data_IF_547563638088
#
_entry.id   IF_547563638088
#
_cell.length_a   1.000
_cell.length_b   1.000
_cell.length_c   1.000
_cell.angle_alpha   90.00
_cell.angle_beta   90.00
_cell.angle_gamma   90.00
#
_symmetry.space_group_name_H-M   'P 1'
#
loop_
_entity.id
_entity.type
_entity.pdbx_description
1 polymer ?
#
# COMPACT_ATOMS: atom_id res chain seq x y z
N UNK A 1 51.87 -87.86 18.89
CA UNK A 1 53.26 -87.06 19.23
C UNK A 1 53.39 -86.61 17.28
N UNK A 2 53.90 -85.64 16.70
CA UNK A 2 53.54 -84.52 17.22
C UNK A 2 53.17 -83.34 15.71
N UNK A 3 52.69 -82.70 15.83
CA UNK A 3 52.71 -81.20 15.11
C UNK A 3 53.22 -80.73 14.42
N UNK A 4 54.00 -80.40 13.05
CA UNK A 4 54.16 -78.51 13.34
C UNK A 4 53.63 -78.24 11.50
N UNK A 5 53.08 -77.14 11.46
CA UNK A 5 52.17 -76.39 10.15
C UNK A 5 53.29 -75.92 9.76
N UNK A 6 52.91 -75.16 8.70
CA UNK A 6 52.99 -73.48 8.03
C UNK A 6 52.27 -74.06 6.39
N UNK A 7 51.09 -73.55 6.57
CA UNK A 7 50.48 -73.14 5.20
C UNK A 7 50.63 -72.27 4.54
N UNK A 8 49.69 -72.42 3.44
CA UNK A 8 49.05 -71.66 2.46
C UNK A 8 47.72 -71.17 1.84
N UNK A 9 46.90 -70.17 2.07
CA UNK A 9 45.28 -69.75 1.91
C UNK A 9 44.82 -70.63 0.22
N UNK A 10 43.49 -70.38 0.74
CA UNK A 10 42.46 -69.99 0.04
C UNK A 10 41.36 -69.92 0.90
N UNK A 11 40.45 -68.70 1.19
CA UNK A 11 39.54 -68.75 1.58
C UNK A 11 38.12 -69.05 0.49
N UNK A 12 37.70 -69.46 0.66
CA UNK A 12 36.21 -69.56 0.33
C UNK A 12 35.25 -70.54 0.97
N UNK A 13 34.92 -69.13 2.16
CA UNK A 13 33.10 -68.87 2.02
C UNK A 13 31.98 -69.71 1.52
N UNK A 14 31.85 -69.72 3.44
CA UNK A 14 30.12 -70.45 2.92
C UNK A 14 30.01 -69.74 4.46
N UNK A 15 28.95 -68.81 5.04
CA UNK A 15 28.06 -68.68 6.18
C UNK A 15 27.14 -67.51 5.84
N UNK A 16 26.08 -67.74 5.63
CA UNK A 16 24.60 -67.14 5.75
C UNK A 16 24.50 -65.89 5.54
N UNK A 17 24.00 -65.71 3.42
CA UNK A 17 23.98 -64.75 3.03
C UNK A 17 22.48 -64.73 3.92
N UNK A 18 22.06 -63.91 5.09
CA UNK A 18 20.55 -63.71 5.35
C UNK A 18 20.21 -63.13 3.80
N UNK A 19 18.80 -63.76 3.58
CA UNK A 19 18.15 -63.27 2.12
C UNK A 19 17.63 -61.76 2.17
N UNK A 20 18.60 -60.85 1.95
CA UNK A 20 17.99 -59.26 1.58
C UNK A 20 16.57 -59.55 1.20
N UNK A 21 15.71 -59.45 1.68
CA UNK A 21 14.16 -58.82 1.12
C UNK A 21 14.48 -57.96 0.08
N UNK A 22 14.93 -57.63 -0.93
CA UNK A 22 14.85 -56.62 -1.48
C UNK A 22 13.53 -56.12 -1.36
N UNK A 23 13.02 -55.39 -0.77
CA UNK A 23 11.32 -54.43 -1.12
C UNK A 23 11.65 -53.96 -2.12
N UNK A 24 11.25 -53.93 -3.53
CA UNK A 24 10.63 -53.50 -4.83
C UNK A 24 9.96 -52.38 -4.50
N UNK A 25 10.72 -51.02 -3.86
CA UNK A 25 10.08 -49.44 -3.48
C UNK A 25 9.28 -49.61 -5.52
N UNK A 26 8.16 -49.45 -5.08
CA UNK A 26 7.08 -48.98 -6.23
C UNK A 26 8.15 -47.74 -6.69
N UNK A 27 7.75 -47.70 -8.00
CA UNK A 27 8.15 -46.23 -8.77
C UNK A 27 7.31 -45.16 -8.39
N UNK A 28 6.30 -45.54 -7.86
CA UNK A 28 5.29 -44.76 -7.51
C UNK A 28 5.13 -43.89 -6.04
N UNK A 29 6.06 -44.67 -5.04
CA UNK A 29 5.75 -44.37 -4.12
C UNK A 29 6.91 -43.09 -3.78
N UNK A 30 7.99 -42.80 -4.31
CA UNK A 30 8.39 -41.44 -4.12
C UNK A 30 7.89 -40.67 -5.01
N UNK A 31 6.95 -40.51 -5.66
CA UNK A 31 6.28 -39.72 -6.64
C UNK A 31 4.92 -39.21 -5.82
N UNK A 32 4.07 -40.77 -4.87
CA UNK A 32 3.25 -39.91 -4.31
C UNK A 32 3.66 -38.95 -3.70
N UNK A 33 5.21 -39.78 -2.56
CA UNK A 33 5.37 -37.97 -1.50
C UNK A 33 5.60 -37.14 -2.20
N UNK A 34 6.57 -36.95 -3.13
CA UNK A 34 6.49 -35.53 -3.43
C UNK A 34 5.68 -34.73 -4.15
N UNK A 35 4.30 -35.60 -4.54
CA UNK A 35 2.78 -34.86 -4.88
C UNK A 35 2.27 -34.46 -3.76
N UNK A 36 1.94 -35.54 -2.00
CA UNK A 36 2.02 -34.90 -1.27
C UNK A 36 2.76 -33.68 -0.62
N UNK A 37 3.95 -33.73 -0.71
CA UNK A 37 4.84 -32.38 -0.37
C UNK A 37 4.27 -31.20 -0.75
N UNK A 38 3.99 -31.40 -2.30
CA UNK A 38 4.17 -30.34 -2.74
C UNK A 38 2.34 -29.53 -2.68
N UNK A 39 1.31 -30.43 -2.51
CA UNK A 39 0.36 -30.54 -2.51
C UNK A 39 0.30 -29.14 -0.70
N UNK A 40 0.89 -30.13 0.29
CA UNK A 40 1.16 -29.86 1.50
C UNK A 40 1.18 -27.95 1.49
N UNK A 41 2.72 -28.30 0.79
CA UNK A 41 3.84 -26.58 0.99
C UNK A 41 2.70 -26.04 -0.03
N UNK A 42 1.67 -26.16 -1.04
CA UNK A 42 0.86 -24.94 -1.77
C UNK A 42 -0.18 -24.84 -1.32
N UNK A 43 -1.04 -25.26 -0.63
CA UNK A 43 -1.83 -25.33 0.35
C UNK A 43 -1.81 -24.17 2.15
N UNK A 44 -0.11 -24.68 2.80
CA UNK A 44 -0.23 -24.17 3.14
C UNK A 44 0.55 -22.60 3.32
N UNK A 45 1.07 -22.65 1.93
CA UNK A 45 1.65 -20.77 1.30
C UNK A 45 0.78 -20.45 0.83
N UNK A 46 -0.49 -20.55 0.31
CA UNK A 46 -1.77 -20.04 0.14
C UNK A 46 -2.26 -19.42 1.46
N UNK A 47 -2.71 -20.55 2.42
CA UNK A 47 -3.02 -19.82 3.50
C UNK A 47 -2.58 -18.66 4.50
N UNK A 48 -1.08 -19.20 4.49
CA UNK A 48 -0.26 -18.01 5.02
C UNK A 48 -0.14 -16.89 3.98
N UNK A 49 0.10 -16.75 2.91
CA UNK A 49 -0.38 -15.68 2.54
C UNK A 49 -1.21 -14.94 2.27
N UNK A 50 -2.91 -15.88 2.15
CA UNK A 50 -3.89 -15.29 2.83
C UNK A 50 -4.26 -14.10 3.90
N UNK A 51 -3.29 -15.20 4.88
CA UNK A 51 -3.28 -14.24 6.11
C UNK A 51 -2.88 -12.95 6.31
N UNK A 52 -1.52 -13.24 5.81
CA UNK A 52 -0.85 -11.92 5.80
C UNK A 52 -1.55 -10.72 5.18
N UNK A 53 -1.90 -11.08 3.57
CA UNK A 53 -2.86 -9.74 3.17
C UNK A 53 -4.21 -9.79 4.03
N UNK A 54 -4.48 -9.92 4.70
CA UNK A 54 -5.96 -10.22 5.50
C UNK A 54 -4.95 -8.89 6.71
N UNK A 55 -4.11 -9.14 7.01
CA UNK A 55 -3.10 -8.45 8.43
C UNK A 55 -3.14 -6.85 7.62
N UNK A 56 -2.51 -7.17 6.25
CA UNK A 56 -2.28 -6.06 5.67
C UNK A 56 -3.78 -4.77 5.43
N UNK A 57 -4.45 -5.57 5.08
CA UNK A 57 -6.16 -4.76 4.66
C UNK A 57 -6.49 -4.66 5.85
N UNK A 58 -6.30 -4.78 7.31
CA UNK A 58 -7.06 -4.61 8.58
C UNK A 58 -6.19 -3.29 9.18
N UNK A 59 -5.01 -3.04 8.13
CA UNK A 59 -4.01 -1.85 8.73
C UNK A 59 -5.42 -0.60 8.44
N UNK A 60 -4.90 0.54 9.30
CA UNK A 60 -6.00 1.74 9.42
C UNK A 60 -5.59 2.46 8.19
N UNK A 61 -6.02 3.34 7.65
CA UNK A 61 -5.67 4.30 7.03
C UNK A 61 -5.04 5.72 7.33
N UNK A 62 -3.80 5.81 6.68
CA UNK A 62 -2.73 7.15 6.89
C UNK A 62 -3.62 8.22 6.98
N UNK A 63 -4.50 8.33 6.09
CA UNK A 63 -5.57 9.81 5.62
C UNK A 63 -6.75 9.23 6.05
N UNK A 64 -7.43 10.48 6.54
CA UNK A 64 -8.49 10.45 7.06
C UNK A 64 -9.38 10.43 5.24
N UNK A 65 -10.22 9.55 5.18
CA UNK A 65 -11.59 9.57 4.50
C UNK A 65 -11.87 10.73 3.12
N UNK A 66 -11.96 10.54 2.18
CA UNK A 66 -11.33 11.97 0.64
C UNK A 66 -12.98 12.21 0.71
N UNK A 67 -13.24 13.37 1.43
CA UNK A 67 -14.56 14.18 1.21
C UNK A 67 -14.53 13.99 -0.40
N UNK A 68 -13.32 14.66 -1.24
CA UNK A 68 -13.44 15.08 -2.54
C UNK A 68 -13.89 14.04 -3.39
N UNK A 69 -13.20 12.91 -2.90
CA UNK A 69 -13.63 11.29 -3.92
C UNK A 69 -14.59 11.16 -3.56
N UNK A 70 -15.69 10.96 -2.36
CA UNK A 70 -16.85 10.35 -1.89
C UNK A 70 -17.94 11.91 -3.12
N UNK A 71 -17.72 12.79 -2.68
CA UNK A 71 -18.90 13.60 -3.43
C UNK A 71 -18.30 13.63 -4.98
N UNK A 72 -17.78 13.32 -5.52
CA UNK A 72 -17.55 12.71 -6.74
C UNK A 72 -18.56 11.32 -7.22
N UNK A 73 -18.34 10.44 -6.20
CA UNK A 73 -19.15 9.13 -6.82
C UNK A 73 -20.27 9.45 -6.11
N UNK A 74 -20.90 10.19 -5.24
CA UNK A 74 -21.96 10.66 -5.31
C UNK A 74 -22.42 11.62 -5.94
N UNK A 75 -22.82 12.10 -6.87
CA UNK A 75 -22.94 12.88 -8.01
C UNK A 75 -22.72 12.34 -8.83
N UNK A 76 -21.90 11.19 -9.07
CA UNK A 76 -21.64 10.13 -10.23
C UNK A 76 -22.85 9.24 -10.36
N UNK A 77 -23.13 8.50 -8.98
CA UNK A 77 -23.88 8.04 -8.95
C UNK A 77 -25.75 8.53 -8.90
N UNK A 78 -25.75 9.62 -8.37
CA UNK A 78 -27.10 10.45 -8.73
C UNK A 78 -27.45 10.79 -10.47
N UNK A 79 -25.97 11.05 -11.40
CA UNK A 79 -26.44 10.71 -12.29
C UNK A 79 -26.57 9.78 -13.38
N UNK A 80 -26.03 8.62 -12.61
CA UNK A 80 -26.47 7.25 -13.31
C UNK A 80 -27.39 6.64 -12.81
N UNK A 81 -28.31 7.00 -11.65
CA UNK A 81 -29.72 6.51 -11.16
C UNK A 81 -30.75 7.25 -11.96
N UNK A 82 -30.03 8.57 -12.03
CA UNK A 82 -31.14 9.48 -13.00
C UNK A 82 -32.18 10.32 -11.99
N UNK A 83 -32.34 10.18 -10.70
CA UNK A 83 -32.37 10.85 -9.53
C UNK A 83 -32.46 12.21 -9.38
N UNK A 84 -31.16 12.98 -10.00
CA UNK A 84 -30.91 14.04 -10.38
C UNK A 84 -30.06 14.28 -11.71
N UNK A 85 -30.12 15.16 -12.83
CA UNK A 85 -29.43 15.81 -13.78
C UNK A 85 -28.64 16.71 -13.16
N UNK A 86 -27.06 15.64 -12.96
CA UNK A 86 -26.15 16.36 -12.95
C UNK A 86 -25.47 17.07 -14.44
N UNK A 87 -25.65 18.10 -14.36
CA UNK A 87 -25.02 19.07 -15.02
C UNK A 87 -23.11 18.61 -15.63
N UNK A 88 -23.31 18.27 -16.65
CA UNK A 88 -21.52 17.50 -17.13
C UNK A 88 -20.51 18.52 -16.61
N UNK A 89 -20.22 19.89 -16.61
CA UNK A 89 -19.25 20.91 -15.77
C UNK A 89 -19.19 20.62 -14.74
N UNK A 90 -20.45 20.31 -13.83
CA UNK A 90 -20.44 19.52 -12.69
C UNK A 90 -19.17 18.28 -12.01
N UNK A 91 -19.57 17.35 -12.65
CA UNK A 91 -18.82 16.18 -13.13
C UNK A 91 -17.71 16.59 -12.92
N UNK A 92 -17.31 17.68 -14.16
CA UNK A 92 -15.54 18.22 -14.34
C UNK A 92 -15.04 18.62 -13.33
N UNK A 93 -15.81 19.42 -12.31
CA UNK A 93 -15.10 20.27 -11.89
C UNK A 93 -15.15 19.36 -10.36
N UNK A 94 -16.23 18.45 -9.96
CA UNK A 94 -15.60 17.59 -8.79
C UNK A 94 -14.84 16.66 -9.07
N UNK A 95 -14.20 16.28 -10.37
CA UNK A 95 -13.44 15.24 -10.53
C UNK A 95 -12.13 16.11 -10.78
N UNK A 96 -12.10 17.28 -11.27
CA UNK A 96 -10.83 18.48 -11.10
C UNK A 96 -10.52 18.45 -9.39
N UNK A 97 -11.25 18.70 -8.09
CA UNK A 97 -11.28 18.44 -7.17
C UNK A 97 -11.07 17.48 -5.89
N UNK A 98 -11.05 16.21 -6.80
CA UNK A 98 -10.58 14.54 -6.68
C UNK A 98 -9.81 14.52 -6.81
N UNK A 99 -8.98 15.17 -7.86
CA UNK A 99 -7.34 15.32 -8.78
C UNK A 99 -6.63 15.98 -8.18
N UNK A 100 -6.83 16.75 -7.41
CA UNK A 100 -6.20 18.19 -6.69
C UNK A 100 -5.65 17.79 -5.40
N UNK A 101 -6.71 16.75 -4.57
CA UNK A 101 -6.99 16.57 -3.32
C UNK A 101 -5.75 15.31 -3.24
N UNK A 102 -5.80 14.47 -4.77
CA UNK A 102 -5.13 13.34 -4.84
C UNK A 102 -3.62 13.65 -5.34
N UNK A 103 -3.44 14.76 -6.04
CA UNK A 103 -2.19 14.94 -5.47
C UNK A 103 -1.61 15.81 -4.81
N UNK A 104 -2.54 16.04 -4.32
CA UNK A 104 -1.68 16.91 -2.37
C UNK A 104 -1.23 15.77 -1.47
N UNK A 105 -2.53 14.62 -1.43
CA UNK A 105 -1.83 13.32 -0.63
C UNK A 105 -0.62 12.61 -1.36
N UNK A 106 -0.33 12.63 -2.44
CA UNK A 106 0.93 12.18 -3.17
C UNK A 106 1.96 13.06 -2.80
N UNK A 107 1.91 14.03 -2.83
CA UNK A 107 3.23 15.56 -2.56
C UNK A 107 3.29 15.17 -0.91
N UNK A 108 2.58 15.17 -0.11
CA UNK A 108 2.72 14.98 1.07
C UNK A 108 3.21 13.73 1.72
N UNK A 109 3.08 12.54 0.93
CA UNK A 109 3.89 11.10 1.11
C UNK A 109 5.14 11.35 0.89
N UNK A 110 5.40 11.55 -1.11
CA UNK A 110 6.96 12.14 -1.43
C UNK A 110 7.32 12.59 -0.45
N UNK A 111 7.27 13.91 0.41
CA UNK A 111 7.76 14.91 0.89
C UNK A 111 8.08 14.18 2.76
N UNK A 112 7.10 12.85 2.76
CA UNK A 112 7.71 13.02 3.96
C UNK A 112 8.29 11.13 3.86
N UNK A 113 8.59 10.85 2.98
CA UNK A 113 9.37 9.49 2.49
C UNK A 113 10.84 9.58 3.32
N UNK A 114 11.79 10.69 3.10
CA UNK A 114 13.33 10.63 3.79
C UNK A 114 12.75 10.54 4.84
N UNK A 115 12.15 11.31 5.69
CA UNK A 115 11.98 11.28 6.67
C UNK A 115 11.36 9.92 7.45
N UNK A 116 10.38 9.81 7.12
CA UNK A 116 9.78 8.13 7.40
C UNK A 116 10.85 7.21 7.10
N UNK A 117 11.58 7.36 5.90
CA UNK A 117 12.61 6.32 6.13
C UNK A 117 13.81 6.16 7.07
N UNK A 118 14.26 7.60 7.00
CA UNK A 118 15.21 7.18 8.24
C UNK A 118 14.96 6.87 9.88
N UNK A 119 13.44 7.42 9.86
CA UNK A 119 13.06 6.62 11.16
C UNK A 119 12.91 5.71 11.52
N UNK A 120 12.64 4.76 10.31
CA UNK A 120 12.57 3.37 10.17
C UNK A 120 13.60 2.45 10.36
N UNK A 121 14.86 3.13 9.62
CA UNK A 121 15.95 3.00 9.97
C UNK A 121 16.76 2.52 11.53
N UNK A 122 16.15 4.06 12.25
CA UNK A 122 16.56 4.14 13.31
C UNK A 122 16.18 3.19 14.29
N UNK A 123 14.63 2.40 13.91
CA UNK A 123 14.10 1.91 14.98
C UNK A 123 13.22 2.55 15.73
N UNK A 124 13.41 3.52 15.25
CA UNK A 124 11.91 4.69 16.05
C UNK A 124 10.95 4.37 15.84
N UNK A 125 10.05 3.66 14.50
CA UNK A 125 8.70 3.71 14.26
C UNK A 125 9.03 1.79 13.88
N UNK A 126 7.72 1.03 14.39
CA UNK A 126 7.31 -0.13 14.42
C UNK A 126 7.51 -0.63 12.51
N UNK A 127 7.32 -1.60 12.66
CA UNK A 127 7.45 -2.43 10.73
C UNK A 127 5.77 -2.68 10.74
N UNK A 128 4.82 -2.52 11.49
CA UNK A 128 3.51 -2.28 10.89
C UNK A 128 2.89 -1.00 10.57
N UNK A 129 3.61 -0.17 11.16
CA UNK A 129 3.29 1.45 10.28
C UNK A 129 4.51 1.93 9.15
N UNK A 130 5.57 1.25 8.98
CA UNK A 130 6.64 0.97 8.05
C UNK A 130 5.31 0.21 6.41
N UNK A 131 4.96 -1.20 7.19
CA UNK A 131 3.67 -1.46 5.76
C UNK A 131 2.81 -0.81 5.57
N UNK A 132 2.46 0.33 6.46
CA UNK A 132 1.28 0.54 5.88
C UNK A 132 1.29 1.97 5.43
N UNK A 133 2.42 2.17 5.47
CA UNK A 133 2.90 3.81 4.71
C UNK A 133 3.25 3.60 3.01
N UNK A 134 3.78 2.41 2.69
CA UNK A 134 4.08 1.84 1.67
C UNK A 134 2.76 1.38 1.00
N UNK A 135 1.88 0.70 1.81
CA UNK A 135 0.74 0.60 1.45
C UNK A 135 -0.06 1.83 0.82
N UNK A 136 -0.12 2.97 1.47
CA UNK A 136 -0.78 4.35 1.35
C UNK A 136 -0.15 4.63 0.17
N UNK A 137 0.96 4.75 -0.07
CA UNK A 137 1.85 5.18 -1.12
C UNK A 137 0.97 4.58 -2.22
N UNK A 138 1.19 3.29 -2.59
CA UNK A 138 0.96 2.36 -3.76
C UNK A 138 -1.07 3.03 -4.06
N UNK A 139 -1.60 2.98 -2.38
CA UNK A 139 -3.17 3.24 -2.68
C UNK A 139 -3.22 4.90 -3.26
N UNK A 140 -2.67 5.68 -2.70
CA UNK A 140 -2.62 7.28 -3.38
C UNK A 140 -2.36 6.99 -5.12
N UNK A 141 -1.42 5.99 -5.21
CA UNK A 141 -0.81 6.51 -7.09
C UNK A 141 -1.90 5.50 -7.37
N UNK A 142 -2.67 4.01 -7.11
CA UNK A 142 -3.75 4.08 -7.43
C UNK A 142 -4.59 4.79 -8.07
N UNK A 143 -5.24 5.34 -6.35
CA UNK A 143 -6.49 6.07 -6.61
C UNK A 143 -6.03 7.42 -7.71
N UNK A 144 -4.87 7.74 -7.74
CA UNK A 144 -4.65 8.89 -8.92
C UNK A 144 -4.58 8.72 -10.16
N UNK A 145 -4.64 7.26 -10.74
CA UNK A 145 -4.30 6.71 -11.72
C UNK A 145 -5.76 6.47 -12.58
N UNK A 146 -6.74 6.02 -11.41
CA UNK A 146 -7.94 5.79 -11.50
C UNK A 146 -8.26 7.06 -11.81
N UNK A 147 -8.31 8.42 -11.06
CA UNK A 147 -8.88 9.35 -11.79
C UNK A 147 -8.42 10.17 -12.72
N UNK A 148 -7.34 9.37 -13.37
CA UNK A 148 -6.59 9.99 -14.89
C UNK A 148 -7.30 8.77 -16.15
N UNK A 149 -7.95 7.82 -15.42
CA UNK A 149 -8.52 7.04 -16.53
C UNK A 149 -10.08 7.38 -16.34
N UNK A 150 -10.62 7.89 -15.12
CA UNK A 150 -11.85 8.48 -15.28
C UNK A 150 -11.95 9.79 -16.41
N UNK A 151 -10.95 10.58 -15.71
CA UNK A 151 -10.66 12.11 -16.88
C UNK A 151 -10.75 11.71 -18.35
N UNK A 152 -10.13 10.72 -18.83
CA UNK A 152 -10.18 9.90 -20.33
C UNK A 152 -11.34 9.52 -20.64
N UNK A 153 -12.46 8.88 -20.03
CA UNK A 153 -13.50 8.30 -20.32
C UNK A 153 -14.48 9.67 -20.08
N UNK A 154 -14.41 10.62 -19.92
CA UNK A 154 -15.29 12.14 -19.38
C UNK A 154 -15.20 12.76 -20.49
N UNK A 155 -13.68 12.97 -21.11
CA UNK A 155 -13.16 13.59 -22.52
C UNK A 155 -11.83 12.90 -22.85
N UNK A 156 -12.41 12.51 -24.42
CA UNK A 156 -11.04 12.22 -25.11
C UNK A 156 -10.19 13.27 -25.23
N UNK A 157 -8.65 12.71 -24.53
CA UNK A 157 -7.60 13.86 -24.78
C UNK A 157 -7.29 14.65 -23.38
N UNK A 158 -8.08 14.78 -22.71
CA UNK A 158 -7.92 15.56 -21.42
C UNK A 158 -7.21 15.27 -20.26
N UNK A 159 -6.24 14.10 -20.03
CA UNK A 159 -5.81 13.34 -19.24
C UNK A 159 -4.50 14.37 -18.68
N UNK A 160 -4.16 14.94 -20.20
CA UNK A 160 -2.47 15.39 -19.76
C UNK A 160 -2.63 16.54 -19.34
N UNK A 161 -3.88 17.31 -19.74
CA UNK A 161 -4.09 18.56 -19.30
C UNK A 161 -4.59 18.65 -17.89
N UNK A 162 -5.50 17.89 -17.80
CA UNK A 162 -6.51 17.26 -16.05
C UNK A 162 -5.02 17.29 -15.11
N UNK A 163 -3.98 16.50 -15.56
CA UNK A 163 -3.40 16.42 -14.48
C UNK A 163 -2.35 17.97 -14.13
N UNK A 164 -1.75 18.82 -15.25
CA UNK A 164 -1.29 19.59 -14.65
C UNK A 164 -2.69 20.97 -14.23
N UNK A 165 -3.61 21.14 -14.56
CA UNK A 165 -4.58 21.67 -14.24
C UNK A 165 -4.89 21.68 -12.70
N UNK A 166 -5.08 19.93 -12.23
CA UNK A 166 -5.00 19.49 -10.99
C UNK A 166 -4.06 19.73 -9.79
N UNK A 167 -2.63 20.32 -10.80
CA UNK A 167 -1.61 20.45 -9.28
C UNK A 167 -1.68 21.96 -9.36
N UNK A 168 -1.56 22.75 -10.27
CA UNK A 168 -2.30 24.45 -10.37
C UNK A 168 -3.82 24.37 -9.19
N UNK A 169 -4.28 23.64 -9.21
CA UNK A 169 -5.41 23.84 -8.04
C UNK A 169 -5.14 23.39 -6.93
N UNK A 170 -4.52 22.60 -6.70
CA UNK A 170 -3.90 21.96 -5.60
C UNK A 170 -2.54 23.02 -4.77
N UNK A 171 -1.55 23.65 -5.74
CA UNK A 171 -1.22 24.90 -4.71
C UNK A 171 -2.10 26.04 -4.93
N UNK A 172 -2.92 26.42 -5.24
CA UNK A 172 -4.24 27.57 -5.14
C UNK A 172 -4.49 27.69 -4.06
N UNK A 173 -5.07 26.02 -3.79
CA UNK A 173 -6.35 26.35 -2.84
C UNK A 173 -4.78 25.74 -1.59
N UNK A 174 -4.35 25.21 -0.89
CA UNK A 174 -2.69 25.27 -0.62
C UNK A 174 -2.55 26.56 -0.15
N UNK A 175 -2.26 27.95 -0.96
CA UNK A 175 -1.98 29.46 -0.81
C UNK A 175 -3.17 29.99 -0.07
N UNK A 176 -4.35 29.33 -0.77
CA UNK A 176 -5.80 30.25 -0.24
C UNK A 176 -5.96 29.97 1.54
N UNK A 177 -5.31 28.06 1.84
CA UNK A 177 -6.04 28.17 2.96
C UNK A 177 -4.77 28.58 3.96
N UNK A 178 -3.71 28.72 3.36
CA UNK A 178 -2.61 29.76 4.67
C UNK A 178 -2.52 30.70 4.62
N UNK A 179 -3.26 31.64 3.34
CA UNK A 179 -3.65 32.90 3.61
C UNK A 179 -4.50 33.23 4.22
N UNK A 180 -5.69 32.53 4.73
CA UNK A 180 -6.84 32.83 5.23
C UNK A 180 -6.38 32.14 6.93
N UNK A 181 -5.62 31.38 7.24
CA UNK A 181 -5.10 31.27 8.30
C UNK A 181 -4.21 31.99 8.91
N UNK A 182 -3.87 32.79 8.10
CA UNK A 182 -2.82 34.16 8.81
C UNK A 182 -3.83 35.16 9.30
N UNK A 183 -5.19 35.58 8.31
CA UNK A 183 -5.84 36.44 8.84
C UNK A 183 -6.46 35.87 10.42
N UNK A 184 -7.13 34.59 10.41
CA UNK A 184 -7.33 33.90 12.08
C UNK A 184 -6.29 34.44 12.98
N UNK A 185 -5.35 33.84 12.39
CA UNK A 185 -4.21 34.06 13.71
C UNK A 185 -3.88 35.40 14.39
N UNK A 186 -4.46 36.62 13.23
CA UNK A 186 -3.97 38.04 13.73
C UNK A 186 -4.99 38.01 15.20
N UNK A 187 -6.56 37.26 14.81
CA UNK A 187 -7.54 37.88 15.42
C UNK A 187 -7.10 37.10 17.32
N UNK A 188 -6.68 35.97 16.77
CA UNK A 188 -5.86 34.64 17.65
C UNK A 188 -4.76 35.52 18.43
N UNK A 189 -3.94 36.36 18.01
CA UNK A 189 -2.68 36.69 18.38
C UNK A 189 -3.09 38.28 19.38
N UNK A 190 -3.98 39.07 18.48
CA UNK A 190 -4.86 40.50 19.08
C UNK A 190 -5.16 39.52 20.77
N UNK A 191 -6.32 38.80 20.94
CA UNK A 191 -6.91 38.51 22.02
C UNK A 191 -6.03 38.38 22.94
N UNK A 192 -4.33 37.15 22.60
CA UNK A 192 -3.51 36.54 23.43
C UNK A 192 -2.95 37.77 24.51
N UNK A 193 -2.38 38.31 23.21
CA UNK A 193 -1.47 39.92 23.43
C UNK A 193 -2.10 41.35 24.05
N UNK A 194 -3.51 40.74 24.50
CA UNK A 194 -4.60 42.17 24.94
C UNK A 194 -4.33 43.53 23.88
N UNK A 195 -3.99 43.27 21.97
CA UNK A 195 -3.53 44.35 21.51
C UNK A 195 -4.72 44.86 21.14
N UNK A 196 -4.91 45.92 21.33
CA UNK A 196 -6.26 47.00 20.35
C UNK A 196 -5.41 47.53 19.34
N UNK A 197 -6.22 47.50 18.31
CA UNK A 197 -5.95 47.66 17.04
C UNK A 197 -6.98 49.15 16.70
N UNK A 198 -6.66 50.11 15.84
CA UNK A 198 -7.66 50.90 15.29
C UNK A 198 -8.12 50.23 14.32
N UNK A 199 -9.07 51.39 13.84
CA UNK A 199 -9.34 50.62 12.28
C UNK A 199 -8.78 51.01 10.95
N UNK A 200 -7.31 52.05 11.69
CA UNK A 200 -6.31 51.37 10.64
C UNK A 200 -5.53 51.02 10.48
N UNK A 201 -5.68 50.09 11.62
CA UNK A 201 -4.34 48.96 11.72
C UNK A 201 -3.20 49.00 12.86
N UNK A 202 -2.92 50.42 13.15
CA UNK A 202 -2.13 50.78 14.13
C UNK A 202 -2.26 50.57 15.68
N UNK A 203 -1.53 49.65 16.54
CA UNK A 203 -1.18 50.03 17.76
C UNK A 203 -2.03 50.83 18.63
N UNK A 204 -3.17 50.37 19.54
CA UNK A 204 -3.30 51.64 20.43
C UNK A 204 -2.92 51.34 21.30
N UNK A 205 -2.08 52.04 22.11
CA UNK A 205 -1.43 51.93 23.50
C UNK A 205 -2.40 52.11 24.64
#
# INVERSE_FOLDING_TARGET
MSFNNTQYNSTFAEDDAGTVEMKAVSFYTPLIYVSILVISLTVFASHYRKKTVKELSELPSMFDESVARDLYFELKQMNDTGDAKVHEKVLKAALLNRGAEAIRRTLKLKESEPQVTMLYKNGCVGEEYWKRYQNEVKLVDLEFKDAIQEAERLQPGWPQLYVAVSKEICFNQALKRRFQAILLRKEVFSEQWQLKFDSTGKLIE
#
